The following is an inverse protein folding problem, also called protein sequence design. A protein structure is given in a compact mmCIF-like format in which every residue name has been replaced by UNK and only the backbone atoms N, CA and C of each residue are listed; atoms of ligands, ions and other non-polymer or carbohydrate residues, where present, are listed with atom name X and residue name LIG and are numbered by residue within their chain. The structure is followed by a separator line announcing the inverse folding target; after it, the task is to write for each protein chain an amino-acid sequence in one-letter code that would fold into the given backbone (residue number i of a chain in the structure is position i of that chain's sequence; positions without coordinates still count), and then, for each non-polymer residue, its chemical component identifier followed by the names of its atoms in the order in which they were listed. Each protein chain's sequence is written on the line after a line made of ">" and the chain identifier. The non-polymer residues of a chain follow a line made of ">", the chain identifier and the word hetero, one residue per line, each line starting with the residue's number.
data_IF_824974188722
#
_entry.id   IF_824974188722
#
_cell.length_a   1.000
_cell.length_b   1.000
_cell.length_c   1.000
_cell.angle_alpha   90.00
_cell.angle_beta   90.00
_cell.angle_gamma   90.00
#
_symmetry.space_group_name_H-M   'P 1'
#
loop_
_entity.id
_entity.type
_entity.pdbx_description
1 polymer ?
#
# COMPACT_ATOMS: atom_id res chain seq x y z
N UNK A 1 -14.86 1.29 6.97
CA UNK A 1 -13.45 0.58 7.83
C UNK A 1 -12.59 -0.04 7.01
N UNK A 2 -13.44 -1.18 6.73
CA UNK A 2 -12.50 -2.34 5.58
C UNK A 2 -12.44 -1.83 4.44
N UNK A 3 -13.52 -0.86 3.89
CA UNK A 3 -13.35 0.00 2.12
C UNK A 3 -12.21 0.77 2.58
N UNK A 4 -11.66 1.85 3.55
CA UNK A 4 -11.14 2.37 3.96
C UNK A 4 -9.08 1.84 3.98
N UNK A 5 -9.45 0.80 4.89
CA UNK A 5 -8.07 0.20 4.57
C UNK A 5 -7.41 -0.82 3.16
N UNK A 6 -9.09 -0.96 3.10
CA UNK A 6 -8.11 -1.47 1.64
C UNK A 6 -7.60 -0.68 0.48
N UNK A 7 -8.46 1.05 0.53
CA UNK A 7 -7.58 2.00 0.15
C UNK A 7 -6.70 2.22 0.33
N UNK A 8 -6.17 2.20 1.35
CA UNK A 8 -4.91 2.87 2.03
C UNK A 8 -4.16 1.61 1.63
N UNK A 9 -4.46 0.10 1.59
CA UNK A 9 -3.47 -0.67 1.19
C UNK A 9 -3.11 -0.45 -0.13
N UNK A 10 -4.28 -0.27 -1.29
CA UNK A 10 -3.86 -0.06 -2.37
C UNK A 10 -2.73 0.51 -2.83
N UNK A 11 -3.60 1.93 -1.81
CA UNK A 11 -2.79 3.05 -2.41
C UNK A 11 -0.78 2.90 -1.98
N UNK A 12 -1.01 2.78 -0.69
CA UNK A 12 0.81 2.36 0.08
C UNK A 12 1.79 1.14 -1.17
N UNK A 13 0.84 0.55 -1.35
CA UNK A 13 1.49 -0.70 -2.31
C UNK A 13 2.00 -0.08 -4.25
N UNK A 14 0.88 0.64 -4.35
CA UNK A 14 1.07 1.17 -5.95
C UNK A 14 2.24 2.50 -5.41
N UNK A 15 1.94 3.12 -4.56
CA UNK A 15 3.41 4.12 -4.50
C UNK A 15 4.32 3.35 -4.69
N UNK A 16 4.38 2.72 -3.63
CA UNK A 16 5.64 1.80 -3.28
C UNK A 16 6.15 0.96 -4.11
N UNK A 17 5.77 0.13 -5.05
CA UNK A 17 5.90 -1.09 -6.37
C UNK A 17 6.03 -0.46 -7.16
N UNK A 18 5.35 0.59 -7.85
CA UNK A 18 5.33 1.26 -9.27
C UNK A 18 6.33 1.72 -9.36
N UNK A 19 7.01 1.78 -10.92
CA UNK A 19 8.14 2.23 -11.52
C UNK A 19 7.55 4.06 -12.15
N UNK A 20 6.07 4.16 -12.00
CA UNK A 20 5.90 5.37 -11.93
C UNK A 20 5.93 6.62 -11.09
N UNK A 21 5.84 6.10 -10.05
CA UNK A 21 6.44 6.85 -8.51
C UNK A 21 7.97 6.71 -8.19
N UNK A 22 8.51 6.40 -8.86
CA UNK A 22 9.82 6.66 -8.50
C UNK A 22 10.19 8.25 -8.16
N UNK A 23 9.80 9.21 -8.82
CA UNK A 23 9.79 10.42 -8.44
C UNK A 23 9.87 10.93 -6.95
N UNK A 24 8.49 10.00 -6.41
CA UNK A 24 7.92 10.36 -5.38
C UNK A 24 8.11 9.32 -4.19
N UNK A 25 8.50 7.96 -4.44
CA UNK A 25 9.62 7.12 -3.79
C UNK A 25 11.32 7.74 -3.06
N UNK A 26 11.46 8.71 -3.68
CA UNK A 26 12.79 9.82 -3.50
C UNK A 26 12.50 10.12 -2.03
N UNK A 27 11.38 10.31 -1.26
CA UNK A 27 10.98 10.67 0.29
C UNK A 27 11.58 9.13 0.68
N UNK A 28 11.78 9.32 1.88
CA UNK A 28 12.23 8.37 2.69
C UNK A 28 10.71 7.64 3.27
N UNK A 29 10.10 8.46 3.95
CA UNK A 29 8.50 8.10 4.37
C UNK A 29 7.98 6.82 3.18
N UNK A 30 8.09 7.28 1.92
CA UNK A 30 7.44 6.67 0.62
C UNK A 30 7.82 5.37 0.07
N UNK A 31 9.26 4.80 0.83
CA UNK A 31 9.75 4.07 0.28
C UNK A 31 9.36 2.47 1.14
N UNK A 32 8.74 2.41 2.14
CA UNK A 32 8.19 1.89 3.14
C UNK A 32 6.99 1.79 2.75
N UNK A 33 6.23 0.54 2.57
CA UNK A 33 4.97 0.42 2.52
C UNK A 33 4.17 0.46 3.55
N UNK A 34 4.57 0.04 4.67
CA UNK A 34 3.95 0.23 6.00
C UNK A 34 3.75 2.14 6.37
N UNK A 35 4.76 2.57 6.36
CA UNK A 35 5.45 3.95 6.65
C UNK A 35 4.22 4.66 5.41
N UNK A 36 3.79 4.39 4.11
CA UNK A 36 3.18 5.05 3.37
C UNK A 36 1.52 4.74 3.27
N UNK A 37 1.24 3.70 4.00
CA UNK A 37 0.04 3.04 5.31
C UNK A 37 -0.33 4.37 6.00
N UNK A 38 0.66 4.69 6.90
CA UNK A 38 0.50 4.98 8.20
C UNK A 38 0.02 6.70 7.91
N UNK A 39 0.97 7.07 7.17
CA UNK A 39 0.75 8.68 6.11
C UNK A 39 -0.48 8.65 5.08
N UNK A 40 -0.99 7.62 5.01
CA UNK A 40 -2.59 7.62 3.98
C UNK A 40 -3.65 7.78 5.01
N UNK A 41 -3.20 6.70 6.45
CA UNK A 41 -4.22 6.41 7.05
C UNK A 41 -4.08 7.50 7.57
N UNK A 42 -3.39 8.44 7.93
CA UNK A 42 -3.24 9.89 9.15
C UNK A 42 -4.17 10.67 7.86
N UNK A 43 -3.67 10.84 6.68
CA UNK A 43 -4.68 12.28 6.23
C UNK A 43 -6.03 11.59 5.69
N UNK A 44 -6.25 10.45 5.70
CA UNK A 44 -7.68 9.95 5.66
C UNK A 44 -8.69 10.29 6.95
N UNK A 45 -7.93 10.04 7.78
CA UNK A 45 -8.80 10.34 9.04
C UNK A 45 -8.63 12.14 9.43
N UNK A 46 -7.68 12.64 9.25
CA UNK A 46 -7.66 13.94 9.36
C UNK A 46 -8.77 14.92 8.69
N UNK A 47 -8.78 14.00 7.55
CA UNK A 47 -10.41 15.02 6.53
C UNK A 47 -11.80 14.14 6.99
N UNK A 48 -11.82 13.07 8.33
CA UNK A 48 -13.17 13.16 9.19
C UNK A 48 -13.43 13.99 9.87
N UNK A 49 -14.81 13.84 10.29
CA UNK A 49 -15.36 14.96 11.69
C UNK A 49 -14.88 13.92 12.38
N UNK A 50 -14.12 14.44 13.78
CA UNK A 50 -13.78 13.79 14.83
C UNK A 50 -14.43 14.28 16.10
N UNK A 51 -14.82 13.20 16.78
CA UNK A 51 -15.65 13.31 18.07
C UNK A 51 -14.39 14.00 19.16
N UNK A 52 -13.41 13.08 19.40
CA UNK A 52 -12.34 13.14 20.19
C UNK A 52 -10.90 12.74 19.94
N UNK A 53 -10.04 13.44 20.15
CA UNK A 53 -8.25 13.22 20.01
C UNK A 53 -7.90 11.61 19.99
N UNK A 54 -8.43 10.66 20.82
CA UNK A 54 -8.52 9.26 20.76
C UNK A 54 -9.06 8.04 19.97
N UNK A 55 -10.60 8.69 19.72
CA UNK A 55 -10.97 8.09 18.76
C UNK A 55 -10.09 8.34 17.60
N UNK A 56 -9.74 9.47 16.78
CA UNK A 56 -8.70 9.81 15.87
C UNK A 56 -7.62 8.88 16.03
N UNK A 57 -6.70 8.47 16.93
CA UNK A 57 -5.61 7.69 16.94
C UNK A 57 -5.56 6.29 16.81
N UNK A 58 -7.27 5.74 17.73
CA UNK A 58 -7.93 4.44 17.77
C UNK A 58 -7.75 4.09 16.36
N UNK A 59 -8.73 4.91 15.74
CA UNK A 59 -9.08 4.72 13.84
C UNK A 59 -7.91 4.23 12.70
N UNK A 60 -7.02 5.80 13.20
CA UNK A 60 -5.47 5.38 12.57
C UNK A 60 -4.90 4.43 12.34
N UNK A 61 -4.47 3.73 13.60
CA UNK A 61 -4.40 2.33 13.93
C UNK A 61 -4.69 1.21 13.57
N UNK A 62 -6.33 1.02 13.65
CA UNK A 62 -7.20 0.40 13.59
C UNK A 62 -7.16 0.00 11.55
N UNK A 63 -6.86 1.03 11.29
CA UNK A 63 -7.45 1.26 9.66
C UNK A 63 -6.01 0.35 9.05
N UNK A 64 -4.91 0.83 9.77
CA UNK A 64 -3.68 0.42 9.28
C UNK A 64 -3.76 -1.28 9.52
N UNK A 65 -3.57 -1.57 11.07
CA UNK A 65 -3.83 -2.94 10.96
C UNK A 65 -4.49 -3.74 9.95
N UNK A 66 -6.06 -3.12 10.05
CA UNK A 66 -6.70 -4.52 8.97
C UNK A 66 -5.86 -4.00 7.50
N UNK A 67 -5.59 -2.57 7.52
CA UNK A 67 -4.78 -3.02 5.80
C UNK A 67 -3.36 -3.88 5.54
N UNK A 68 -2.82 -4.69 6.56
CA UNK A 68 -2.03 -5.19 6.92
C UNK A 68 -2.18 -6.36 5.91
N UNK A 69 -3.44 -6.96 6.13
CA UNK A 69 -3.69 -8.53 5.34
C UNK A 69 -3.79 -8.09 3.92
N UNK A 70 -4.47 -7.32 3.45
CA UNK A 70 -4.34 -6.48 2.12
C UNK A 70 -2.90 -6.55 1.22
N UNK A 71 -2.50 -5.51 2.00
CA UNK A 71 -1.22 -5.32 1.46
C UNK A 71 -0.36 -6.57 1.23
N UNK A 72 -0.29 -7.98 2.07
CA UNK A 72 0.58 -9.14 1.98
C UNK A 72 -0.07 -9.43 1.08
N UNK A 73 -1.58 -9.93 0.90
CA UNK A 73 -2.45 -10.20 -0.55
C UNK A 73 -1.84 -9.72 -1.63
N UNK A 74 -1.79 -8.27 -1.95
CA UNK A 74 -1.33 -7.68 -2.82
C UNK A 74 0.37 -7.74 -3.32
N UNK A 75 0.75 -7.41 -2.48
CA UNK A 75 2.28 -8.27 -2.63
C UNK A 75 2.53 -10.22 -2.96
N UNK A 76 1.53 -10.99 -2.48
CA UNK A 76 1.72 -11.94 -3.24
C UNK A 76 1.62 -11.73 -3.93
N UNK A 77 0.60 -11.48 -4.75
CA UNK A 77 -0.61 -11.32 -6.10
C UNK A 77 0.44 -10.84 -7.02
N UNK A 78 1.61 -9.83 -6.84
CA UNK A 78 2.34 -9.08 -7.59
C UNK A 78 3.63 -9.96 -8.08
N UNK A 79 4.35 -11.08 -6.70
CA UNK A 79 5.10 -11.30 -6.43
C UNK A 79 4.97 -12.93 -7.54
N UNK A 80 3.78 -13.00 -7.92
CA UNK A 80 3.44 -14.11 -8.39
C UNK A 80 3.23 -13.86 -10.11
N UNK A 81 2.54 -12.40 -9.99
CA UNK A 81 2.67 -11.99 -11.48
C UNK A 81 3.90 -11.65 -12.40
N UNK A 82 4.69 -11.19 -11.67
CA UNK A 82 6.03 -11.02 -11.88
C UNK A 82 7.11 -12.58 -12.26
N UNK A 83 6.98 -13.42 -11.41
CA UNK A 83 7.11 -14.78 -11.79
C UNK A 83 6.78 -15.30 -13.25
N UNK A 84 5.77 -15.20 -13.18
CA UNK A 84 4.52 -15.32 -14.63
C UNK A 84 5.62 -14.61 -15.95
N UNK A 85 5.72 -13.74 -15.75
CA UNK A 85 5.52 -12.18 -16.76
C UNK A 85 7.09 -12.73 -17.11
N UNK A 86 8.08 -13.17 -16.24
CA UNK A 86 9.37 -13.88 -16.35
C UNK A 86 9.38 -14.80 -17.37
N UNK A 87 8.55 -15.88 -16.74
CA UNK A 87 8.67 -16.74 -17.93
C UNK A 87 7.95 -16.80 -19.10
N UNK A 88 7.38 -16.30 -19.04
CA UNK A 88 6.57 -15.77 -20.74
C UNK A 88 7.67 -15.20 -21.73
N UNK A 89 8.03 -14.21 -21.25
CA UNK A 89 9.50 -13.49 -21.77
C UNK A 89 10.75 -14.39 -21.92
N UNK A 90 11.15 -15.32 -21.28
CA UNK A 90 12.03 -15.94 -21.15
C UNK A 90 11.94 -17.34 -22.48
N UNK A 91 11.01 -17.64 -22.60
CA UNK A 91 10.34 -18.44 -23.67
C UNK A 91 10.65 -17.55 -25.49
N UNK A 92 10.86 -16.60 -25.52
CA UNK A 92 11.16 -15.72 -26.89
C UNK A 92 12.62 -15.58 -26.72
N UNK A 93 13.59 -15.76 -25.82
CA UNK A 93 15.04 -15.19 -26.10
C UNK A 93 15.39 -16.96 -26.31
N UNK A 94 14.93 -18.04 -26.56
CA UNK A 94 15.48 -19.03 -27.21
C UNK A 94 15.83 -19.48 -28.42
N UNK A 95 15.79 -18.93 -29.28
CA UNK A 95 15.70 -19.03 -31.17
C UNK A 95 16.61 -17.94 -31.52
#
# INVERSE_FOLDING_TARGET
>A
MITIALAVAVIAMTLTQSSLFRAIQKCKLLRCPYCTAHYVSFLIWLCQPKTNLLDFVINVFATIAISVLPMIVIDHLNTRMDKHAKILHSSHSTL
#
